data_IF_077962137810
#
_entry.id   IF_077962137810
#
_cell.length_a   1.000
_cell.length_b   1.000
_cell.length_c   1.000
_cell.angle_alpha   90.00
_cell.angle_beta   90.00
_cell.angle_gamma   90.00
#
_symmetry.space_group_name_H-M   'P 1'
#
loop_
_entity.id
_entity.type
_entity.pdbx_description
1 polymer ?
#
# COMPACT_ATOMS: atom_id res chain seq x y z
N UNK A 1 16.70 50.38 11.93
CA UNK A 1 16.35 48.87 13.10
C UNK A 1 15.12 48.92 13.64
N UNK A 2 14.24 48.35 13.02
CA UNK A 2 12.66 47.75 13.41
C UNK A 2 12.79 46.27 12.58
N UNK A 3 12.50 45.90 14.09
CA UNK A 3 11.56 44.48 13.75
C UNK A 3 11.24 43.42 12.99
N UNK A 4 12.07 42.72 12.09
CA UNK A 4 10.90 41.62 11.03
C UNK A 4 10.21 41.07 12.13
N UNK A 5 9.08 40.41 11.79
CA UNK A 5 8.19 39.72 12.60
C UNK A 5 8.31 38.37 12.19
N UNK A 6 8.78 37.44 12.78
CA UNK A 6 8.67 36.08 12.31
C UNK A 6 7.60 35.58 12.31
N UNK A 7 6.26 35.56 11.34
CA UNK A 7 5.37 34.82 11.86
C UNK A 7 6.22 33.13 11.63
N UNK A 8 5.66 32.61 12.64
CA UNK A 8 5.85 30.83 13.25
C UNK A 8 4.54 30.83 12.68
N UNK A 9 4.68 29.50 11.24
CA UNK A 9 3.84 29.22 10.87
C UNK A 9 3.93 27.82 12.06
N UNK A 10 2.63 27.59 13.08
CA UNK A 10 2.73 26.21 13.49
C UNK A 10 1.99 25.11 12.91
N UNK A 11 2.78 24.36 12.23
CA UNK A 11 2.18 23.41 11.49
C UNK A 11 1.79 22.08 12.59
N UNK A 12 0.63 21.80 12.49
CA UNK A 12 -0.01 21.40 13.29
C UNK A 12 -0.69 19.37 12.57
N UNK A 13 0.93 19.04 12.70
CA UNK A 13 0.54 17.60 11.86
C UNK A 13 -0.58 16.86 12.91
N UNK A 14 -1.65 16.81 12.38
CA UNK A 14 -2.69 15.60 12.58
C UNK A 14 -2.15 14.35 11.37
N UNK A 15 -1.19 13.30 12.45
CA UNK A 15 -0.79 11.86 12.02
C UNK A 15 -2.15 11.52 11.97
N UNK A 16 -2.79 11.07 10.78
CA UNK A 16 -3.74 9.89 10.81
C UNK A 16 -2.75 8.47 10.77
N UNK A 17 -3.69 7.65 11.70
CA UNK A 17 -2.49 6.20 11.56
C UNK A 17 -3.34 5.11 11.19
N UNK A 18 -2.83 4.91 9.89
CA UNK A 18 -3.23 3.56 9.19
C UNK A 18 -3.50 2.47 9.77
N UNK A 19 -3.76 2.12 11.00
CA UNK A 19 -3.95 0.85 11.74
C UNK A 19 -4.68 -0.53 11.07
N UNK A 20 -4.33 -1.42 11.05
CA UNK A 20 -5.07 -2.56 9.95
C UNK A 20 -4.72 -3.85 10.90
N UNK A 21 -6.34 -4.06 10.39
CA UNK A 21 -6.12 -5.71 11.12
C UNK A 21 -6.08 -6.21 9.43
N UNK A 22 -5.11 -7.53 9.78
CA UNK A 22 -5.20 -8.82 8.24
C UNK A 22 -6.21 -8.74 8.10
N UNK A 23 -6.10 -8.61 6.65
CA UNK A 23 -7.07 -8.82 5.70
C UNK A 23 -7.64 -10.45 5.35
N UNK A 24 -8.89 -10.69 5.27
CA UNK A 24 -9.35 -11.83 5.21
C UNK A 24 -9.14 -12.52 4.21
N UNK A 25 -8.63 -13.78 4.12
CA UNK A 25 -8.00 -14.41 3.32
C UNK A 25 -9.07 -14.28 2.12
N UNK A 26 -8.44 -13.60 0.77
CA UNK A 26 -8.99 -13.85 -0.55
C UNK A 26 -8.71 -15.34 -1.08
N UNK A 27 -10.55 -15.84 -1.72
CA UNK A 27 -10.11 -17.07 -1.54
C UNK A 27 -10.04 -17.28 -2.91
N UNK A 28 -8.82 -16.77 -3.31
CA UNK A 28 -8.28 -17.04 -4.68
C UNK A 28 -8.17 -19.02 -5.16
N UNK A 29 -8.67 -19.21 -6.35
CA UNK A 29 -8.60 -20.34 -6.54
C UNK A 29 -7.21 -20.77 -7.10
N UNK A 30 -6.41 -21.99 -6.67
CA UNK A 30 -5.10 -22.29 -6.65
C UNK A 30 -4.87 -21.97 -8.45
N UNK A 31 -3.44 -21.22 -8.97
CA UNK A 31 -3.03 -21.51 -10.05
C UNK A 31 -2.84 -22.69 -10.73
N UNK A 32 -3.32 -22.80 -11.82
CA UNK A 32 -3.32 -24.33 -12.79
C UNK A 32 -1.71 -25.04 -12.68
N UNK A 33 -0.86 -24.17 -12.40
CA UNK A 33 1.03 -24.57 -12.62
C UNK A 33 1.79 -23.84 -11.52
N UNK A 34 2.58 -24.55 -11.04
CA UNK A 34 3.69 -23.91 -10.00
C UNK A 34 4.31 -22.95 -10.94
N UNK A 35 4.89 -21.67 -10.14
CA UNK A 35 5.58 -20.50 -10.28
C UNK A 35 6.44 -20.74 -9.37
N UNK A 36 7.37 -19.65 -9.57
CA UNK A 36 8.48 -18.77 -8.46
C UNK A 36 9.64 -20.06 -8.11
N UNK A 37 9.37 -20.94 -8.70
CA UNK A 37 10.58 -22.15 -8.15
C UNK A 37 10.12 -22.71 -7.25
N UNK A 38 8.79 -23.31 -7.09
CA UNK A 38 7.98 -24.06 -6.35
C UNK A 38 7.71 -25.38 -6.58
N UNK A 39 8.41 -26.26 -5.80
CA UNK A 39 8.57 -28.31 -6.42
C UNK A 39 6.94 -28.18 -6.62
N UNK A 40 7.08 -29.28 -7.89
CA UNK A 40 5.75 -29.28 -8.62
C UNK A 40 4.85 -30.19 -8.01
N UNK A 41 5.50 -31.12 -6.90
CA UNK A 41 5.10 -32.73 -5.82
C UNK A 41 4.50 -31.62 -4.74
N UNK A 42 4.95 -30.44 -4.24
CA UNK A 42 4.89 -30.08 -2.96
C UNK A 42 3.67 -28.56 -3.22
N UNK A 43 3.29 -27.99 -4.99
CA UNK A 43 2.94 -27.11 -4.98
C UNK A 43 1.09 -27.24 -4.78
N UNK A 44 0.56 -29.00 -4.97
CA UNK A 44 -0.86 -28.79 -4.87
C UNK A 44 -1.41 -28.96 -3.16
N UNK A 45 -0.25 -29.10 -2.39
CA UNK A 45 -0.70 -29.37 -1.19
C UNK A 45 -0.14 -28.49 -0.41
N UNK A 46 -0.04 -27.30 -0.68
CA UNK A 46 0.59 -25.48 -0.49
C UNK A 46 -1.37 -25.07 -0.56
N UNK A 47 -1.84 -25.33 -0.95
CA UNK A 47 -3.08 -24.83 -1.00
C UNK A 47 -4.46 -25.87 -0.54
N UNK A 48 -4.17 -26.08 1.00
CA UNK A 48 -4.80 -26.78 1.51
C UNK A 48 -5.77 -25.92 1.97
N UNK A 49 -6.83 -26.48 2.87
CA UNK A 49 -8.14 -25.42 2.88
C UNK A 49 -8.62 -24.42 1.52
N UNK A 50 -8.38 -25.11 0.73
CA UNK A 50 -9.31 -24.11 -0.32
C UNK A 50 -10.38 -25.20 -0.13
N UNK A 51 -10.90 -24.78 -1.55
CA UNK A 51 -12.40 -25.65 -1.87
C UNK A 51 -12.12 -26.90 -2.80
N UNK A 52 -12.73 -28.53 -2.06
CA UNK A 52 -12.29 -29.58 -2.88
C UNK A 52 -12.53 -29.56 -4.45
N UNK A 53 -11.58 -30.16 -5.11
CA UNK A 53 -12.17 -30.06 -6.84
C UNK A 53 -11.68 -28.95 -7.55
N UNK A 54 -10.37 -27.86 -6.86
CA UNK A 54 -10.44 -26.89 -7.73
C UNK A 54 -9.07 -26.91 -7.84
N UNK A 55 -7.61 -27.61 -7.37
CA UNK A 55 -6.66 -27.76 -7.69
C UNK A 55 -6.65 -28.35 -9.17
N UNK A 56 -5.79 -27.96 -9.65
CA UNK A 56 -5.91 -28.50 -11.27
C UNK A 56 -5.29 -30.01 -10.82
N UNK A 57 -6.11 -30.73 -12.11
CA UNK A 57 -5.49 -32.14 -12.01
C UNK A 57 -4.80 -32.43 -13.25
N UNK A 58 -4.96 -31.87 -14.20
CA UNK A 58 -4.14 -31.39 -15.20
C UNK A 58 -2.93 -31.18 -15.30
N UNK A 59 -1.98 -31.41 -16.63
CA UNK A 59 -0.19 -31.09 -16.07
C UNK A 59 0.74 -32.46 -16.28
N UNK A 60 1.75 -32.14 -17.35
CA UNK A 60 2.33 -33.43 -17.23
C UNK A 60 3.59 -33.24 -15.38
N UNK A 61 4.01 -34.57 -14.98
CA UNK A 61 4.22 -34.87 -14.18
C UNK A 61 5.11 -36.11 -14.18
N UNK A 62 5.92 -36.70 -12.76
CA UNK A 62 5.96 -37.81 -12.67
C UNK A 62 4.61 -38.36 -11.89
N UNK A 63 5.05 -40.13 -11.44
CA UNK A 63 3.58 -40.61 -10.64
C UNK A 63 3.34 -39.88 -9.63
N UNK A 64 4.32 -39.48 -8.54
CA UNK A 64 4.25 -38.61 -7.42
C UNK A 64 3.32 -37.43 -7.43
N UNK A 65 3.77 -36.48 -8.36
CA UNK A 65 3.32 -35.55 -8.84
C UNK A 65 1.91 -35.39 -8.90
N UNK A 66 0.97 -36.55 -10.03
CA UNK A 66 0.16 -36.85 -10.33
C UNK A 66 -0.73 -37.28 -8.99
N UNK A 67 0.02 -38.13 -8.11
CA UNK A 67 -0.52 -38.63 -7.02
C UNK A 67 -1.16 -37.81 -5.82
N UNK A 68 0.14 -36.73 -5.76
CA UNK A 68 -0.61 -35.76 -5.00
C UNK A 68 -1.62 -34.34 -5.52
N UNK A 69 -1.66 -34.65 -6.48
CA UNK A 69 -2.73 -33.44 -7.25
C UNK A 69 -3.89 -33.80 -6.89
N UNK A 70 -3.65 -35.45 -7.12
CA UNK A 70 -5.40 -35.70 -6.46
C UNK A 70 -5.58 -36.06 -5.22
N UNK A 71 -4.46 -36.19 -4.49
CA UNK A 71 -4.55 -35.89 -2.71
C UNK A 71 -5.38 -35.27 -2.53
N UNK A 72 -4.37 -33.68 -2.56
CA UNK A 72 -5.04 -32.45 -2.59
C UNK A 72 -6.04 -31.98 -3.24
N UNK A 73 -6.59 -32.42 -4.41
CA UNK A 73 -7.82 -31.77 -4.82
C UNK A 73 -8.67 -32.48 -4.12
N UNK A 74 -8.94 -33.47 -3.04
CA UNK A 74 -9.74 -34.41 -2.63
C UNK A 74 -9.95 -34.22 -0.98
N UNK A 75 -8.89 -33.43 -0.25
CA UNK A 75 -8.12 -33.26 1.29
C UNK A 75 -7.57 -32.63 0.99
N UNK A 76 -7.45 -31.75 2.65
CA UNK A 76 -6.31 -31.17 2.50
C UNK A 76 -5.05 -31.50 3.30
N UNK A 77 -4.14 -31.08 3.32
CA UNK A 77 -2.80 -31.90 3.67
C UNK A 77 -2.20 -31.26 4.73
N UNK A 78 -1.89 -31.93 5.36
CA UNK A 78 -1.17 -31.19 6.95
C UNK A 78 -0.06 -31.38 6.96
N UNK A 79 1.13 -29.97 7.08
CA UNK A 79 2.39 -29.59 7.34
C UNK A 79 2.57 -29.91 8.78
N UNK A 80 3.79 -30.71 8.93
CA UNK A 80 4.41 -30.54 10.71
C UNK A 80 4.83 -29.42 10.98
N UNK A 81 5.49 -28.66 9.78
CA UNK A 81 6.27 -27.61 9.88
C UNK A 81 5.89 -26.00 8.63
N UNK A 82 5.95 -24.98 8.42
CA UNK A 82 5.56 -24.29 7.30
C UNK A 82 6.97 -24.70 6.42
N UNK A 83 6.42 -25.11 5.53
CA UNK A 83 6.76 -25.66 4.09
C UNK A 83 7.74 -24.47 3.54
N UNK A 84 8.78 -24.65 3.33
CA UNK A 84 10.08 -23.41 2.62
C UNK A 84 9.56 -23.02 1.11
N UNK A 85 8.39 -23.49 0.37
CA UNK A 85 7.75 -23.27 -1.01
C UNK A 85 6.97 -22.09 -1.01
N UNK A 86 6.66 -21.86 0.80
CA UNK A 86 5.17 -20.70 1.01
C UNK A 86 6.22 -19.76 0.91
N UNK A 87 7.39 -19.45 0.88
CA UNK A 87 8.09 -18.31 1.17
C UNK A 87 8.42 -18.37 -0.22
N UNK A 88 9.09 -18.75 -0.71
CA UNK A 88 9.67 -18.76 -2.01
C UNK A 88 8.24 -18.17 -3.16
N UNK A 89 7.28 -18.60 -2.65
CA UNK A 89 5.93 -17.94 -3.61
C UNK A 89 5.59 -16.43 -3.21
N UNK A 90 5.55 -16.88 -1.81
CA UNK A 90 5.59 -15.11 -1.42
C UNK A 90 6.21 -14.18 -1.96
N UNK A 91 7.89 -14.50 -1.99
CA UNK A 91 8.76 -13.43 -2.18
C UNK A 91 8.68 -13.47 -3.67
N UNK A 92 8.06 -13.91 -4.91
CA UNK A 92 7.91 -14.35 -5.79
C UNK A 92 6.66 -13.28 -6.03
N UNK A 93 6.02 -13.18 -5.51
CA UNK A 93 4.12 -12.71 -5.74
C UNK A 93 4.88 -11.07 -5.23
N UNK A 94 5.50 -10.78 -4.32
CA UNK A 94 6.04 -9.59 -4.04
C UNK A 94 7.32 -8.82 -5.24
N UNK A 95 8.03 -9.63 -5.73
CA UNK A 95 8.74 -9.28 -6.68
C UNK A 95 7.67 -8.77 -8.33
N UNK A 96 6.86 -9.78 -8.38
CA UNK A 96 6.28 -9.53 -9.27
C UNK A 96 4.88 -8.39 -9.19
N UNK A 97 4.71 -7.83 -7.86
CA UNK A 97 3.79 -6.65 -7.61
C UNK A 97 3.97 -5.62 -8.03
N UNK A 98 2.30 -5.32 -8.87
CA UNK A 98 2.67 -4.45 -9.68
C UNK A 98 3.21 -3.18 -9.56
N UNK A 99 3.67 -2.78 -10.28
CA UNK A 99 4.23 -0.98 -10.23
C UNK A 99 3.21 -0.50 -10.45
N UNK A 100 2.75 0.34 -9.69
CA UNK A 100 1.59 1.86 -9.92
C UNK A 100 1.82 3.30 -10.35
N UNK A 101 1.00 3.91 -10.94
CA UNK A 101 1.56 5.60 -11.30
C UNK A 101 0.97 6.80 -10.01
N UNK A 102 1.30 7.59 -9.83
CA UNK A 102 0.52 8.89 -8.96
C UNK A 102 -1.29 8.69 -9.21
N UNK A 103 -2.07 7.90 -10.06
CA UNK A 103 -3.18 7.86 -10.16
C UNK A 103 -3.48 7.04 -9.81
N UNK A 104 -3.27 5.99 -9.74
CA UNK A 104 -3.81 4.09 -9.53
C UNK A 104 -3.22 3.90 -8.37
N UNK A 105 -4.05 3.32 -7.36
CA UNK A 105 -4.24 2.65 -6.06
C UNK A 105 -3.84 1.45 -6.29
N UNK A 106 -3.38 0.36 -6.11
CA UNK A 106 -3.56 -1.53 -6.40
C UNK A 106 -3.46 -1.94 -4.80
N UNK A 107 -4.59 -2.03 -4.42
CA UNK A 107 -4.65 -2.70 -2.90
C UNK A 107 -5.61 -4.04 -3.21
N UNK A 108 -5.11 -5.00 -1.85
CA UNK A 108 -6.27 -6.00 -2.16
C UNK A 108 -7.81 -5.96 -1.70
N UNK A 109 -8.71 -6.40 -2.08
CA UNK A 109 -9.77 -6.49 -2.08
C UNK A 109 -10.27 -6.23 0.00
N UNK A 110 -10.94 -5.60 0.04
CA UNK A 110 -11.18 -5.34 1.68
C UNK A 110 -9.99 -4.54 2.06
N UNK A 111 -9.34 -4.11 1.59
CA UNK A 111 -8.06 -3.31 2.53
C UNK A 111 -8.92 -2.53 2.62
N UNK A 112 -8.31 -1.92 4.06
CA UNK A 112 -8.91 -0.39 4.94
C UNK A 112 -8.06 1.04 3.87
N UNK A 113 -8.71 1.47 3.81
CA UNK A 113 -8.20 3.12 3.01
C UNK A 113 -8.02 4.28 3.54
N UNK A 114 -7.58 5.05 3.38
CA UNK A 114 -7.79 6.20 4.03
C UNK A 114 -7.89 7.33 2.75
N UNK A 115 -8.15 8.70 2.99
CA UNK A 115 -8.07 9.79 1.94
C UNK A 115 -7.91 10.70 2.66
N UNK A 116 -7.48 12.04 2.00
CA UNK A 116 -6.94 13.12 2.51
C UNK A 116 -7.65 14.55 1.71
N UNK A 117 -6.95 15.31 0.96
CA UNK A 117 -7.63 16.24 0.28
C UNK A 117 -6.97 15.91 -1.18
N UNK A 118 -5.63 15.85 -1.27
CA UNK A 118 -5.19 15.42 -2.86
C UNK A 118 -4.81 13.78 -3.00
N UNK A 119 -4.52 13.21 -1.60
CA UNK A 119 -4.44 11.46 -1.17
C UNK A 119 -5.47 10.98 -1.56
N UNK A 120 -5.48 10.03 -2.17
CA UNK A 120 -7.00 9.15 -2.26
C UNK A 120 -6.51 7.88 -2.55
N UNK A 121 -7.25 6.76 -2.08
CA UNK A 121 -7.40 5.10 -1.50
C UNK A 121 -5.86 4.81 -0.58
N UNK A 122 -5.09 5.78 0.12
CA UNK A 122 -4.08 5.43 0.49
C UNK A 122 -3.98 4.21 1.80
N UNK A 123 -3.38 3.17 1.76
CA UNK A 123 -3.56 1.77 2.39
C UNK A 123 -2.14 1.20 2.64
N UNK A 124 -2.12 0.01 3.45
CA UNK A 124 -1.11 -0.23 4.41
C UNK A 124 -1.56 -1.79 4.51
N UNK A 125 -1.31 -2.73 4.13
CA UNK A 125 -1.80 -4.24 4.02
C UNK A 125 -0.49 -5.00 4.49
N UNK A 126 -0.95 -5.51 5.40
CA UNK A 126 0.21 -7.36 5.79
C UNK A 126 -0.29 -8.15 5.17
N UNK A 127 0.63 -8.93 3.94
CA UNK A 127 0.19 -9.68 3.02
C UNK A 127 0.59 -10.92 3.41
N UNK A 128 1.60 -11.17 4.01
CA UNK A 128 2.36 -12.53 4.87
C UNK A 128 2.78 -12.31 6.12
N UNK A 129 3.46 -13.17 6.82
CA UNK A 129 4.41 -13.34 8.12
C UNK A 129 4.81 -14.60 7.58
N UNK A 130 5.98 -14.95 7.60
CA UNK A 130 7.09 -15.71 7.31
C UNK A 130 7.84 -16.01 7.76
N UNK A 131 8.84 -17.05 8.45
CA UNK A 131 7.88 -18.61 8.39
C UNK A 131 5.99 -18.43 9.26
N UNK A 132 5.46 -18.89 8.77
CA UNK A 132 3.85 -18.90 9.68
C UNK A 132 2.99 -20.57 9.61
N UNK A 133 2.73 -20.65 10.53
CA UNK A 133 1.59 -21.55 10.73
C UNK A 133 0.11 -21.42 11.06
N UNK A 134 -0.92 -21.55 10.32
CA UNK A 134 -2.34 -21.82 10.94
C UNK A 134 -2.40 -22.76 11.72
N UNK A 135 -2.61 -23.59 12.86
CA UNK A 135 -2.45 -23.65 13.38
C UNK A 135 -4.51 -24.52 13.64
N UNK A 136 -4.83 -25.71 13.18
CA UNK A 136 -6.32 -25.75 13.00
C UNK A 136 -6.55 -26.90 14.44
N UNK A 137 -6.53 -25.97 15.70
CA UNK A 137 -7.29 -26.65 17.01
C UNK A 137 -8.51 -27.05 16.98
N UNK A 138 -9.28 -26.11 16.26
CA UNK A 138 -10.59 -26.53 16.24
C UNK A 138 -11.47 -25.48 15.49
N UNK A 139 -13.33 -25.29 14.74
CA UNK A 139 -13.59 -24.91 13.86
C UNK A 139 -13.53 -23.04 14.60
N UNK A 140 -13.61 -22.82 15.92
CA UNK A 140 -13.52 -21.49 16.50
C UNK A 140 -12.16 -21.63 17.17
N UNK A 141 -10.99 -22.01 17.03
CA UNK A 141 -9.80 -21.96 17.57
C UNK A 141 -8.60 -22.21 16.54
N UNK A 142 -8.46 -21.36 15.67
CA UNK A 142 -7.12 -21.20 14.34
C UNK A 142 -6.11 -20.45 14.41
N UNK A 143 -5.06 -20.21 15.71
CA UNK A 143 -4.34 -19.24 15.48
C UNK A 143 -3.03 -19.54 14.81
N UNK A 144 -2.93 -17.93 13.97
CA UNK A 144 -1.42 -17.74 13.90
C UNK A 144 -0.77 -18.11 14.06
N UNK A 145 0.30 -19.53 14.44
CA UNK A 145 1.48 -19.08 14.61
C UNK A 145 2.79 -18.62 14.16
N UNK A 146 3.94 -17.88 14.55
CA UNK A 146 4.51 -17.23 13.83
C UNK A 146 5.77 -17.69 14.45
N UNK A 147 7.08 -17.89 14.47
CA UNK A 147 8.32 -17.32 14.99
C UNK A 147 8.47 -16.45 15.90
N UNK A 148 9.38 -16.67 16.62
CA UNK A 148 10.27 -15.22 17.69
C UNK A 148 10.69 -14.43 16.85
N UNK A 149 11.42 -15.34 15.65
CA UNK A 149 12.30 -14.61 14.51
C UNK A 149 11.48 -14.56 13.05
N UNK A 150 11.22 -13.73 12.36
CA UNK A 150 10.45 -13.67 11.24
C UNK A 150 9.91 -12.58 10.22
N UNK A 151 9.59 -12.39 8.84
CA UNK A 151 9.46 -11.78 7.93
C UNK A 151 8.50 -11.18 8.00
N UNK A 152 8.07 -10.01 8.15
CA UNK A 152 6.71 -9.37 7.82
C UNK A 152 6.55 -8.56 6.31
N UNK A 153 5.89 -9.40 5.27
CA UNK A 153 5.64 -9.01 3.74
C UNK A 153 4.50 -8.00 3.88
N UNK A 154 4.66 -6.98 3.08
CA UNK A 154 3.70 -5.58 3.33
C UNK A 154 3.43 -5.35 1.83
N UNK A 155 2.26 -4.58 1.74
CA UNK A 155 2.01 -3.33 0.04
C UNK A 155 1.37 -2.27 0.50
N UNK A 156 1.84 -0.89 0.57
CA UNK A 156 1.53 -0.39 0.34
C UNK A 156 1.47 1.23 -0.89
N UNK A 157 0.03 1.41 -0.98
CA UNK A 157 -0.08 1.99 -2.51
C UNK A 157 -0.89 3.31 -2.04
N UNK A 158 -0.98 4.09 -2.88
CA UNK A 158 -1.95 5.52 -2.66
C UNK A 158 -2.52 6.17 -4.36
N UNK A 159 -3.03 6.61 -4.44
CA UNK A 159 -3.43 7.59 -5.73
C UNK A 159 -3.23 8.97 -5.36
N UNK A 160 -3.02 9.93 -6.16
CA UNK A 160 -3.11 11.29 -6.15
C UNK A 160 -4.38 11.68 -7.07
N UNK A 161 -5.60 12.86 -6.67
CA UNK A 161 -6.60 13.86 -7.04
C UNK A 161 -6.48 14.80 -7.29
N UNK A 162 -6.05 15.92 -7.86
CA UNK A 162 -5.38 16.98 -7.79
C UNK A 162 -7.18 17.50 -8.41
N UNK A 163 -7.40 18.93 -7.88
CA UNK A 163 -8.65 19.06 -8.26
C UNK A 163 -8.65 19.71 -9.85
N UNK A 164 -9.38 19.96 -10.54
CA UNK A 164 -9.91 20.59 -11.85
C UNK A 164 -9.68 21.71 -11.86
N UNK A 165 -8.46 22.19 -12.73
CA UNK A 165 -8.06 23.57 -13.20
C UNK A 165 -9.46 24.35 -13.54
N UNK A 166 -9.43 25.58 -13.38
CA UNK A 166 -10.37 27.01 -13.92
C UNK A 166 -9.62 27.86 -14.68
N UNK A 167 -9.62 27.51 -16.03
CA UNK A 167 -8.73 28.63 -17.34
C UNK A 167 -9.65 29.36 -17.36
N UNK A 168 -11.02 29.72 -17.00
CA UNK A 168 -11.78 30.76 -17.24
C UNK A 168 -11.90 32.19 -16.57
N UNK A 169 -12.31 33.09 -17.62
CA UNK A 169 -12.32 34.58 -16.74
C UNK A 169 -11.30 35.39 -16.90
N UNK A 170 -11.33 36.22 -15.63
CA UNK A 170 -10.23 36.89 -15.35
C UNK A 170 -9.22 36.59 -13.93
N UNK A 171 -9.56 35.15 -13.33
CA UNK A 171 -9.16 34.87 -12.39
C UNK A 171 -9.05 33.31 -12.71
N UNK A 172 -8.21 32.51 -13.54
CA UNK A 172 -7.59 31.57 -13.64
C UNK A 172 -6.76 30.82 -12.54
N UNK A 173 -7.37 29.53 -12.18
CA UNK A 173 -6.49 28.46 -11.28
C UNK A 173 -6.02 27.15 -11.53
N UNK A 174 -5.00 26.80 -11.91
CA UNK A 174 -3.81 26.04 -12.19
C UNK A 174 -3.37 25.19 -11.16
N UNK A 175 -3.87 23.43 -11.08
CA UNK A 175 -3.13 22.91 -9.90
C UNK A 175 -1.89 21.85 -10.65
N UNK A 176 -0.46 21.51 -9.97
CA UNK A 176 0.52 21.22 -10.51
C UNK A 176 0.54 19.99 -9.16
N UNK A 177 1.24 18.78 -9.49
CA UNK A 177 1.92 18.38 -8.44
C UNK A 177 3.45 18.70 -8.17
N UNK A 178 3.95 18.90 -7.27
CA UNK A 178 5.30 19.08 -7.40
C UNK A 178 6.28 17.57 -7.11
N UNK A 179 5.79 17.21 -5.65
CA UNK A 179 6.23 15.93 -5.16
C UNK A 179 5.43 14.94 -4.53
N UNK A 180 5.63 13.37 -4.48
CA UNK A 180 5.25 12.65 -3.33
C UNK A 180 5.81 11.60 -3.66
N UNK A 181 5.73 11.31 -2.29
CA UNK A 181 6.82 9.55 -1.32
C UNK A 181 6.01 8.90 -0.39
N UNK A 182 6.17 7.70 -0.11
CA UNK A 182 6.17 7.73 0.88
C UNK A 182 7.35 7.65 1.73
N UNK A 183 7.17 8.69 2.97
CA UNK A 183 8.20 9.66 3.75
C UNK A 183 8.96 7.88 4.56
N UNK A 184 7.93 7.38 5.22
CA UNK A 184 8.05 6.22 5.99
C UNK A 184 7.40 5.09 5.59
N UNK A 185 7.48 4.12 6.02
CA UNK A 185 6.84 2.48 6.48
C UNK A 185 7.12 1.68 7.65
N UNK A 186 6.29 1.85 8.65
CA UNK A 186 6.89 1.27 9.67
C UNK A 186 5.81 -0.18 10.07
N UNK A 187 6.76 -0.99 11.13
CA UNK A 187 6.09 -2.08 11.54
C UNK A 187 6.06 -2.36 13.02
N UNK A 188 4.52 -2.36 13.60
CA UNK A 188 4.44 -2.13 14.77
C UNK A 188 4.10 -4.00 15.50
N UNK A 189 5.01 -4.11 16.47
CA UNK A 189 4.30 -4.88 17.26
C UNK A 189 3.83 -4.36 18.80
N UNK A 190 2.69 -4.93 19.06
CA UNK A 190 1.42 -4.58 20.09
C UNK A 190 1.47 -3.05 20.08
N UNK A 191 1.88 -2.12 19.42
CA UNK A 191 1.80 -0.75 19.24
C UNK A 191 3.43 -0.09 19.46
N UNK A 192 3.60 -1.10 19.43
CA UNK A 192 5.68 -0.44 19.91
C UNK A 192 5.94 -0.36 18.02
N UNK A 193 6.83 0.18 17.85
CA UNK A 193 8.03 0.43 16.63
C UNK A 193 8.89 -0.29 16.72
N UNK A 194 9.35 -1.62 15.51
CA UNK A 194 10.23 -2.52 15.55
C UNK A 194 11.02 -2.53 14.31
N UNK A 195 10.50 -2.10 13.44
CA UNK A 195 11.66 -1.89 12.68
C UNK A 195 11.04 -0.45 11.49
N UNK A 196 11.70 0.05 10.89
CA UNK A 196 11.61 1.66 9.81
C UNK A 196 11.99 1.26 8.94
N UNK A 197 11.22 1.85 7.42
CA UNK A 197 11.82 1.52 6.42
C UNK A 197 11.14 2.58 5.13
N UNK A 198 11.25 2.94 4.45
CA UNK A 198 10.37 3.72 3.07
C UNK A 198 10.78 3.43 1.68
N UNK A 199 10.15 4.49 0.70
CA UNK A 199 9.52 3.98 -0.39
C UNK A 199 10.08 2.95 -1.37
N UNK A 200 9.28 2.08 -1.09
CA UNK A 200 8.66 0.92 -1.59
C UNK A 200 7.25 0.60 -1.52
N UNK A 201 7.10 0.44 -2.47
CA UNK A 201 5.20 -0.27 -2.57
C UNK A 201 4.75 -1.32 -1.66
N UNK A 202 6.45 -2.54 -1.24
CA UNK A 202 6.47 -3.93 -1.16
C UNK A 202 7.20 -3.44 -0.06
N UNK A 203 7.18 -3.08 1.44
CA UNK A 203 7.76 -3.20 2.00
C UNK A 203 7.98 -4.78 2.92
N UNK A 204 9.22 -5.14 3.24
CA UNK A 204 9.87 -5.77 3.76
C UNK A 204 10.60 -5.62 5.28
N UNK A 205 10.24 -6.04 6.40
CA UNK A 205 10.21 -6.10 7.71
C UNK A 205 10.72 -7.42 8.56
N UNK A 206 11.80 -7.68 8.99
CA UNK A 206 12.35 -8.32 9.77
C UNK A 206 11.91 -8.25 11.72
N UNK A 207 11.54 -8.90 12.57
CA UNK A 207 11.39 -8.79 13.38
C UNK A 207 12.29 -9.70 14.48
N UNK A 208 12.62 -10.17 15.76
CA UNK A 208 13.56 -10.96 16.06
C UNK A 208 13.26 -10.63 17.77
N UNK A 209 13.58 -11.69 18.61
CA UNK A 209 13.33 -11.53 20.04
C UNK A 209 11.99 -11.90 20.78
N UNK A 210 10.74 -11.93 19.74
CA UNK A 210 9.63 -11.79 20.57
C UNK A 210 9.32 -12.46 21.70
N UNK A 211 8.41 -12.54 22.83
CA UNK A 211 8.30 -12.92 23.66
C UNK A 211 7.09 -13.98 23.33
N UNK A 212 7.27 -15.00 24.10
CA UNK A 212 5.76 -16.16 23.92
C UNK A 212 4.92 -15.38 24.17
N UNK A 213 3.61 -15.42 23.27
CA UNK A 213 2.32 -15.07 23.42
C UNK A 213 1.17 -14.66 22.56
N UNK A 214 0.14 -14.14 22.50
CA UNK A 214 -0.60 -13.47 21.41
C UNK A 214 -0.05 -11.78 21.44
N UNK A 215 0.79 -11.52 19.86
CA UNK A 215 0.96 -10.11 19.88
C UNK A 215 -0.02 -9.65 18.57
N UNK A 216 -0.13 -8.40 18.32
CA UNK A 216 -0.46 -7.48 17.02
C UNK A 216 0.56 -6.89 16.62
N UNK A 217 0.83 -7.19 14.89
CA UNK A 217 1.34 -6.86 14.02
C UNK A 217 0.66 -5.57 13.27
N UNK A 218 1.06 -4.63 13.25
CA UNK A 218 0.64 -3.12 12.41
C UNK A 218 1.39 -2.92 11.42
N UNK A 219 1.23 -2.85 10.14
CA UNK A 219 1.94 -2.12 9.28
C UNK A 219 1.32 -0.72 8.87
N UNK A 220 2.09 0.59 9.23
CA UNK A 220 1.83 1.71 8.84
C UNK A 220 2.94 2.17 7.74
N UNK A 221 1.99 3.03 7.21
CA UNK A 221 2.70 3.96 5.82
C UNK A 221 2.23 5.55 6.30
N UNK A 222 3.22 6.30 5.80
CA UNK A 222 2.78 7.86 5.84
C UNK A 222 3.44 8.23 4.29
N UNK A 223 2.22 8.80 3.72
CA UNK A 223 2.22 9.48 2.49
C UNK A 223 2.60 10.75 2.34
N UNK A 224 3.42 11.64 1.79
CA UNK A 224 3.53 13.25 1.99
C UNK A 224 3.30 13.46 0.57
N UNK A 225 2.66 14.65 -0.06
CA UNK A 225 2.29 15.37 -0.94
C UNK A 225 2.16 16.90 -0.94
N UNK A 226 3.02 17.40 -2.16
CA UNK A 226 3.20 19.09 -2.30
C UNK A 226 2.60 19.28 -3.68
N UNK A 227 1.71 19.77 -3.79
CA UNK A 227 0.79 20.09 -4.70
C UNK A 227 1.12 21.82 -4.81
N UNK A 228 1.32 22.89 -6.16
CA UNK A 228 1.54 23.85 -6.14
C UNK A 228 0.11 24.23 -6.61
N UNK A 229 -0.33 25.37 -6.12
CA UNK A 229 -1.96 26.51 -6.96
C UNK A 229 -1.27 27.24 -7.76
N UNK A 230 -1.38 27.73 -8.93
CA UNK A 230 -1.35 28.95 -9.53
C UNK A 230 -2.23 29.68 -10.19
N UNK A 231 -2.54 30.74 -9.27
CA UNK A 231 -3.63 31.68 -9.65
C UNK A 231 -3.29 32.54 -10.69
N UNK A 232 -3.80 32.56 -12.10
CA UNK A 232 -3.42 33.80 -12.77
C UNK A 232 -4.46 35.00 -12.68
N UNK A 233 -4.31 36.05 -12.42
CA UNK A 233 -4.78 37.00 -12.60
C UNK A 233 -5.19 38.11 -13.90
N UNK A 234 -5.79 38.41 -14.39
CA UNK A 234 -5.72 39.43 -15.82
C UNK A 234 -6.93 40.73 -14.85
N UNK A 235 -6.26 41.59 -15.17
CA UNK A 235 -7.60 42.78 -14.73
C UNK A 235 -7.13 43.95 -16.01
N UNK A 236 -8.05 44.33 -16.59
CA UNK A 236 -8.09 45.83 -17.30
C UNK A 236 -7.75 47.18 -16.67
N UNK A 237 -6.72 47.64 -16.72
CA UNK A 237 -6.71 49.05 -16.23
C UNK A 237 -6.62 50.08 -17.17
N UNK A 238 -7.64 51.10 -17.25
CA UNK A 238 -7.24 52.15 -18.07
C UNK A 238 -7.15 53.46 -17.52
N UNK A 239 -6.25 54.51 -18.41
CA UNK A 239 -5.67 55.62 -17.91
C UNK A 239 -6.23 57.01 -18.47
N UNK A 240 -6.27 57.69 -18.32
CA UNK A 240 -7.55 58.63 -19.29
C UNK A 240 -6.25 60.04 -19.36
N UNK A 241 -6.05 60.69 -20.27
CA UNK A 241 -4.88 61.11 -20.52
C UNK A 241 -5.82 62.38 -21.69
N UNK A 242 -6.18 63.17 -20.75
CA UNK A 242 -7.12 64.31 -21.69
C UNK A 242 -8.62 63.87 -22.35
N UNK A 243 -8.62 63.27 -23.26
CA UNK A 243 -9.52 63.17 -24.15
C UNK A 243 -9.43 61.86 -24.69
N UNK A 244 -8.12 60.99 -24.11
CA UNK A 244 -8.21 59.60 -24.38
C UNK A 244 -7.97 58.35 -23.67
N UNK A 245 -8.81 57.74 -23.93
CA UNK A 245 -8.86 56.77 -23.06
C UNK A 245 -7.99 55.22 -23.25
N UNK A 246 -6.35 55.40 -22.72
CA UNK A 246 -5.89 53.73 -23.08
C UNK A 246 -6.08 52.90 -21.93
N UNK A 247 -6.92 51.26 -22.73
CA UNK A 247 -6.58 50.33 -21.54
C UNK A 247 -5.57 49.69 -21.84
N UNK A 248 -4.78 49.22 -20.47
CA UNK A 248 -3.89 48.34 -20.70
C UNK A 248 -4.49 46.88 -19.70
N UNK A 249 -3.79 45.68 -20.20
CA UNK A 249 -4.05 44.31 -19.35
C UNK A 249 -3.08 43.62 -18.70
N UNK A 250 -2.98 44.12 -16.92
CA UNK A 250 -2.49 43.63 -16.33
C UNK A 250 -2.46 42.15 -15.88
N UNK A 251 -1.69 41.59 -15.66
CA UNK A 251 -1.17 40.12 -15.63
C UNK A 251 -0.46 39.80 -14.20
N UNK A 252 -1.13 39.22 -13.58
CA UNK A 252 -0.55 39.19 -12.18
C UNK A 252 -0.36 37.22 -11.91
N UNK A 253 0.59 36.80 -11.31
CA UNK A 253 0.86 35.17 -11.26
C UNK A 253 1.37 35.31 -9.39
N UNK A 254 0.21 34.42 -8.67
CA UNK A 254 0.24 34.34 -7.40
C UNK A 254 0.78 32.75 -7.53
N UNK A 255 1.71 32.24 -6.65
CA UNK A 255 1.82 30.71 -6.63
C UNK A 255 1.53 30.68 -5.26
N UNK A 256 0.82 29.34 -4.45
CA UNK A 256 0.74 28.96 -3.43
C UNK A 256 1.21 27.08 -3.66
N UNK A 257 1.82 26.50 -2.09
CA UNK A 257 2.03 25.61 -1.85
C UNK A 257 1.10 24.61 -1.33
N UNK A 258 0.78 23.70 -1.18
CA UNK A 258 -0.04 22.80 -0.49
C UNK A 258 0.73 21.27 -0.04
N UNK A 259 0.85 21.34 1.37
CA UNK A 259 1.33 20.47 2.12
C UNK A 259 0.14 19.72 2.21
N UNK A 260 0.17 17.81 2.60
CA UNK A 260 -0.46 17.12 2.72
C UNK A 260 0.38 16.12 3.39
N UNK A 261 0.12 15.05 4.38
CA UNK A 261 0.67 14.13 5.08
C UNK A 261 -0.75 12.93 5.60
N UNK A 262 -0.58 11.73 4.59
CA UNK A 262 -1.33 10.32 5.50
C UNK A 262 -1.37 9.49 5.50
#
# INVERSE_FOLDING_TARGET
MASEGRTSLAVALAFALLATTAAGLATADPPDEPDHGVNETTFPALWSGDVDGNVSSGGDGDNDTVAMRQLANGTDVPFNAPPADVAAWNDGEIDEFPSTNRSVSIRPSGADTESGRFVRDAHATIFAVQPSTRARLSESSQPLYVDSDSTVLGTVDYRIELPEDDPNGSRQVYWSLEEHRFEETRLLVDGEEVATGGGSHTPEFSFEDLDAGSHTLALEANVSVRVKEHVRTEREVCEDEGNETTCETEVSHDYTYHDESV
#
